data_IF_829337475466
#
_entry.id   IF_829337475466
#
_cell.length_a   1.000
_cell.length_b   1.000
_cell.length_c   1.000
_cell.angle_alpha   90.00
_cell.angle_beta   90.00
_cell.angle_gamma   90.00
#
_symmetry.space_group_name_H-M   'P 1'
#
loop_
_entity.id
_entity.type
_entity.pdbx_description
1 polymer ?
#
# COMPACT_ATOMS: atom_id res chain seq x y z
N UNK A 1 -13.32 -33.75 -35.94
CA UNK A 1 -13.68 -34.81 -34.81
C UNK A 1 -12.08 -35.45 -33.72
N UNK A 2 -12.86 -35.88 -33.10
CA UNK A 2 -10.89 -36.51 -32.26
C UNK A 2 -10.38 -35.30 -31.93
N UNK A 3 -10.60 -33.85 -30.79
CA UNK A 3 -9.67 -33.72 -29.70
C UNK A 3 -8.26 -34.78 -29.15
N UNK A 4 -7.70 -33.84 -28.00
CA UNK A 4 -6.73 -34.04 -26.83
C UNK A 4 -6.40 -34.70 -26.93
N UNK A 5 -4.18 -34.87 -26.18
CA UNK A 5 -4.61 -34.11 -25.11
C UNK A 5 -2.84 -34.36 -25.14
N UNK A 6 -2.90 -32.61 -24.58
CA UNK A 6 -1.17 -32.52 -23.57
C UNK A 6 -1.34 -32.36 -22.38
N UNK A 7 -1.22 -32.89 -21.74
CA UNK A 7 -0.49 -32.90 -19.59
C UNK A 7 0.70 -32.60 -19.62
N UNK A 8 0.85 -31.32 -19.54
CA UNK A 8 2.56 -31.10 -18.45
C UNK A 8 2.19 -30.20 -17.57
N UNK A 9 1.71 -30.37 -16.79
CA UNK A 9 1.55 -29.87 -15.10
C UNK A 9 3.01 -30.10 -14.73
N UNK A 10 3.63 -28.81 -14.96
CA UNK A 10 4.73 -28.57 -13.63
C UNK A 10 3.82 -28.25 -12.64
N UNK A 11 3.98 -29.03 -11.32
CA UNK A 11 3.98 -28.17 -10.31
C UNK A 11 4.90 -27.85 -9.56
N UNK A 12 4.70 -26.17 -9.99
CA UNK A 12 5.68 -25.48 -9.08
C UNK A 12 5.00 -25.18 -7.73
N UNK A 13 6.49 -25.54 -6.92
CA UNK A 13 5.67 -25.10 -5.28
C UNK A 13 5.77 -23.45 -5.17
N UNK A 14 4.69 -22.92 -5.78
CA UNK A 14 4.60 -21.34 -5.93
C UNK A 14 4.29 -20.77 -4.24
N UNK A 15 5.87 -19.83 -3.99
CA UNK A 15 5.60 -19.60 -2.66
C UNK A 15 4.08 -18.28 -2.78
N UNK A 16 3.31 -18.80 -1.84
CA UNK A 16 2.19 -17.69 -2.29
C UNK A 16 2.58 -16.55 -1.40
N UNK A 17 2.05 -15.27 -2.30
CA UNK A 17 2.30 -14.03 -1.17
C UNK A 17 1.43 -14.00 -0.72
N UNK A 18 2.39 -13.31 0.81
CA UNK A 18 1.89 -12.79 2.05
C UNK A 18 1.54 -11.73 2.59
N UNK A 19 0.51 -11.74 2.82
CA UNK A 19 0.38 -10.69 4.33
C UNK A 19 0.60 -10.28 5.74
N UNK A 20 1.66 -9.51 6.13
CA UNK A 20 1.72 -9.66 7.70
C UNK A 20 1.40 -8.11 8.24
N UNK A 21 1.31 -8.30 9.50
CA UNK A 21 0.64 -7.76 10.19
C UNK A 21 1.54 -6.74 11.42
N UNK A 22 2.14 -5.69 12.09
CA UNK A 22 2.45 -5.29 12.39
C UNK A 22 4.01 -5.01 12.34
N UNK A 23 5.07 -4.17 13.53
CA UNK A 23 6.19 -3.29 13.01
C UNK A 23 7.47 -4.55 13.03
N UNK A 24 7.12 -5.63 11.48
CA UNK A 24 8.31 -6.63 11.27
C UNK A 24 8.66 -7.50 12.77
N UNK A 25 7.57 -7.70 13.29
CA UNK A 25 7.30 -8.88 14.44
C UNK A 25 7.09 -10.14 13.20
N UNK A 26 8.18 -10.52 13.20
CA UNK A 26 8.50 -11.98 12.03
C UNK A 26 7.76 -12.44 13.52
N UNK A 27 7.27 -12.84 13.79
CA UNK A 27 6.98 -14.04 15.11
C UNK A 27 6.78 -15.47 14.58
N UNK A 28 7.69 -15.84 13.61
CA UNK A 28 7.88 -17.20 12.83
C UNK A 28 6.68 -17.45 12.05
N UNK A 29 5.51 -16.61 11.84
CA UNK A 29 4.44 -17.52 11.43
C UNK A 29 3.99 -16.55 9.90
N UNK A 30 4.91 -15.65 9.43
CA UNK A 30 4.85 -14.93 8.41
C UNK A 30 5.82 -14.93 7.17
N UNK A 31 7.21 -15.94 7.52
CA UNK A 31 8.09 -15.96 6.39
C UNK A 31 7.22 -16.59 5.70
N UNK A 32 7.48 -15.51 4.14
CA UNK A 32 7.26 -16.85 3.16
C UNK A 32 7.61 -17.99 3.10
N UNK A 33 6.97 -19.21 2.97
CA UNK A 33 7.35 -20.54 3.03
C UNK A 33 8.98 -20.70 2.43
N UNK A 34 10.12 -20.49 2.73
CA UNK A 34 11.27 -20.65 2.02
C UNK A 34 12.09 -19.17 2.23
N UNK A 35 12.02 -18.71 2.31
CA UNK A 35 12.98 -17.39 2.94
C UNK A 35 13.69 -18.00 4.03
N UNK A 36 15.42 -17.64 3.69
CA UNK A 36 16.38 -18.02 4.78
C UNK A 36 16.22 -16.47 6.06
N UNK A 37 17.32 -16.57 6.80
CA UNK A 37 18.06 -15.74 7.94
C UNK A 37 18.52 -14.08 6.85
N UNK A 38 18.97 -14.79 5.81
CA UNK A 38 19.44 -13.77 4.89
C UNK A 38 18.74 -13.12 4.50
N UNK A 39 17.58 -13.78 3.49
CA UNK A 39 16.60 -12.56 3.18
C UNK A 39 15.49 -12.13 4.00
N UNK A 40 15.51 -12.72 5.43
CA UNK A 40 14.73 -12.23 5.96
C UNK A 40 15.51 -10.57 6.56
N UNK A 41 16.97 -10.39 6.51
CA UNK A 41 17.35 -9.02 7.19
C UNK A 41 17.55 -8.36 5.93
N UNK A 42 17.70 -8.71 4.49
CA UNK A 42 17.34 -8.16 3.61
C UNK A 42 15.98 -7.67 3.11
N UNK A 43 15.06 -8.09 3.78
CA UNK A 43 13.89 -7.51 4.17
C UNK A 43 13.11 -6.80 5.50
N UNK A 44 13.98 -6.92 5.97
CA UNK A 44 14.26 -5.93 7.48
C UNK A 44 14.88 -4.45 6.75
N UNK A 45 15.87 -5.02 6.84
CA UNK A 45 17.09 -3.55 5.67
C UNK A 45 16.33 -2.76 4.61
N UNK A 46 15.11 -3.56 3.92
CA UNK A 46 14.56 -2.76 2.59
C UNK A 46 13.43 -2.23 3.26
N UNK A 47 12.86 -2.42 4.65
CA UNK A 47 12.14 -1.68 4.93
C UNK A 47 12.34 -0.60 5.91
N UNK A 48 13.90 -0.04 6.01
CA UNK A 48 14.28 0.79 7.18
C UNK A 48 15.02 2.02 5.48
N UNK A 49 15.19 0.80 4.37
CA UNK A 49 15.38 1.75 3.03
C UNK A 49 14.77 1.36 1.92
N UNK A 50 13.79 2.12 1.67
CA UNK A 50 13.41 1.63 0.67
C UNK A 50 13.40 2.02 -0.19
N UNK A 51 13.44 1.44 -1.68
CA UNK A 51 13.79 1.56 -3.48
C UNK A 51 12.65 3.33 -3.56
N UNK A 52 11.61 3.06 -2.98
CA UNK A 52 10.54 4.35 -3.42
C UNK A 52 9.77 4.25 -1.68
N UNK A 53 9.65 5.55 -1.97
CA UNK A 53 8.61 5.98 -0.62
C UNK A 53 7.55 7.11 -0.38
N UNK A 54 6.60 7.06 -0.39
CA UNK A 54 5.82 8.26 -0.35
C UNK A 54 5.70 8.52 1.20
N UNK A 55 4.98 9.41 1.36
CA UNK A 55 3.96 10.20 2.73
C UNK A 55 3.37 11.25 2.57
N UNK A 56 2.19 10.95 3.48
CA UNK A 56 1.48 12.46 3.75
C UNK A 56 0.96 12.49 4.71
N UNK A 57 0.97 14.01 5.20
CA UNK A 57 0.60 14.16 6.73
C UNK A 57 -0.82 14.56 6.68
N UNK A 58 -1.50 14.18 7.82
CA UNK A 58 -3.00 14.16 8.59
C UNK A 58 -3.29 14.66 10.06
N UNK A 59 -4.57 14.80 10.09
CA UNK A 59 -4.87 15.00 12.07
C UNK A 59 -5.42 13.89 11.85
N UNK A 60 -5.79 12.51 12.45
CA UNK A 60 -6.52 11.60 13.01
C UNK A 60 -7.39 11.55 13.90
N UNK A 61 -7.44 12.61 14.81
CA UNK A 61 -8.44 13.42 15.45
C UNK A 61 -8.92 14.78 15.83
N UNK A 62 -9.35 14.78 13.91
CA UNK A 62 -9.69 16.06 13.73
C UNK A 62 -11.29 16.29 13.31
N UNK A 63 -11.94 16.25 14.76
CA UNK A 63 -13.75 15.82 14.62
C UNK A 63 -14.11 17.08 14.86
N UNK A 64 -15.16 17.00 14.39
CA UNK A 64 -15.90 18.07 14.51
C UNK A 64 -16.53 18.79 15.96
N UNK A 65 -16.90 20.19 16.57
CA UNK A 65 -16.99 20.50 17.50
C UNK A 65 -17.82 19.89 18.16
N UNK A 66 -17.55 19.45 20.05
CA UNK A 66 -18.62 19.47 20.67
C UNK A 66 -17.86 18.56 22.14
N UNK A 67 -16.94 17.98 21.99
CA UNK A 67 -16.25 17.68 23.12
C UNK A 67 -15.44 17.75 23.94
N UNK A 68 -15.12 18.06 25.17
CA UNK A 68 -14.47 18.58 26.64
C UNK A 68 -13.04 18.85 25.63
N UNK A 69 -12.31 19.91 26.43
CA UNK A 69 -11.27 20.49 26.58
C UNK A 69 -10.15 18.62 26.55
N UNK A 70 -9.67 17.95 27.26
CA UNK A 70 -8.96 16.61 26.65
C UNK A 70 -8.99 16.46 25.79
N UNK A 71 -10.25 16.63 24.41
CA UNK A 71 -9.93 16.39 22.97
C UNK A 71 -8.88 17.35 22.17
N UNK A 72 -8.82 18.57 23.17
CA UNK A 72 -7.75 19.79 22.10
C UNK A 72 -6.42 18.96 22.45
N UNK A 73 -6.25 18.21 23.13
CA UNK A 73 -4.79 17.43 23.06
C UNK A 73 -4.02 16.97 22.14
N UNK A 74 -5.09 16.16 21.44
CA UNK A 74 -5.16 14.85 20.40
C UNK A 74 -5.37 15.84 18.85
N UNK A 75 -6.30 16.88 18.81
CA UNK A 75 -6.66 17.08 17.59
C UNK A 75 -5.80 17.97 16.74
N UNK A 76 -4.56 18.17 17.38
CA UNK A 76 -3.44 18.95 16.44
C UNK A 76 -2.30 18.03 16.63
N UNK A 77 -2.26 16.71 16.87
CA UNK A 77 -1.23 15.63 16.64
C UNK A 77 -1.13 15.26 15.04
N UNK A 78 0.03 15.58 14.08
CA UNK A 78 -0.13 15.39 12.78
C UNK A 78 0.70 13.99 12.39
N UNK A 79 -0.15 13.16 11.91
CA UNK A 79 0.36 11.95 11.46
C UNK A 79 1.12 12.08 10.00
N UNK A 80 2.15 11.33 9.99
CA UNK A 80 2.27 10.94 8.13
C UNK A 80 2.43 9.42 8.28
N UNK A 81 0.99 9.46 7.19
CA UNK A 81 0.84 7.80 6.32
C UNK A 81 1.76 7.88 5.81
N UNK A 82 2.79 6.82 5.25
CA UNK A 82 3.69 6.26 4.55
C UNK A 82 3.53 5.11 3.93
N UNK A 83 3.89 4.90 2.53
CA UNK A 83 4.27 3.71 2.37
C UNK A 83 5.01 3.69 1.33
N UNK A 84 5.77 2.33 1.81
CA UNK A 84 7.26 2.24 1.05
C UNK A 84 7.00 0.93 0.23
N UNK A 85 8.39 1.30 -0.89
CA UNK A 85 8.11 -0.02 -1.61
C UNK A 85 9.20 -0.61 -1.91
N UNK A 86 9.63 -1.52 -2.03
CA UNK A 86 11.00 -2.09 -2.02
C UNK A 86 11.20 -3.03 -3.21
N UNK A 87 11.86 -3.35 -3.72
CA UNK A 87 12.74 -4.35 -4.05
C UNK A 87 14.39 -4.94 -4.28
N UNK A 88 14.68 -6.01 -2.97
CA UNK A 88 16.09 -6.61 -2.56
C UNK A 88 16.13 -8.09 -3.57
N UNK A 89 17.28 -8.31 -3.48
CA UNK A 89 17.77 -9.75 -3.68
C UNK A 89 17.28 -10.65 -3.00
N UNK A 90 16.71 -11.66 -2.87
CA UNK A 90 16.52 -12.87 -1.91
C UNK A 90 17.06 -14.09 -2.30
N UNK A 91 18.47 -14.06 -2.78
CA UNK A 91 18.97 -15.37 -3.59
C UNK A 91 18.73 -16.64 -3.32
N UNK A 92 18.40 -16.95 -2.11
CA UNK A 92 18.44 -18.24 -1.12
C UNK A 92 17.22 -18.70 -1.24
N UNK A 93 16.06 -18.31 -1.85
CA UNK A 93 14.90 -18.25 -1.82
C UNK A 93 14.56 -19.89 -2.28
N UNK A 94 14.00 -20.95 -1.78
CA UNK A 94 14.20 -21.84 -1.60
C UNK A 94 12.69 -22.65 -2.77
N UNK A 95 12.56 -21.63 -3.88
CA UNK A 95 11.05 -21.68 -4.58
C UNK A 95 10.91 -22.41 -5.66
N UNK A 96 12.31 -23.52 -5.64
CA UNK A 96 12.85 -23.75 -7.22
C UNK A 96 13.43 -22.57 -8.48
N UNK A 97 12.89 -21.58 -8.06
CA UNK A 97 14.15 -20.50 -9.41
C UNK A 97 15.16 -20.40 -8.91
N UNK A 98 15.81 -20.41 -10.39
CA UNK A 98 17.22 -20.68 -10.59
C UNK A 98 17.52 -18.79 -11.29
N UNK A 99 18.96 -18.09 -10.76
CA UNK A 99 18.88 -16.94 -10.91
C UNK A 99 18.85 -15.93 -10.46
N UNK A 100 18.99 -14.67 -10.46
CA UNK A 100 19.13 -13.20 -9.45
C UNK A 100 17.49 -13.45 -8.86
N UNK A 101 17.23 -13.68 -7.90
CA UNK A 101 15.90 -14.00 -7.47
C UNK A 101 16.08 -12.61 -6.52
N UNK A 102 14.34 -11.80 -7.30
CA UNK A 102 14.18 -10.64 -6.36
C UNK A 102 12.66 -10.77 -5.17
N UNK A 103 12.62 -10.06 -4.65
CA UNK A 103 11.25 -10.13 -3.87
C UNK A 103 11.00 -8.53 -3.54
N UNK A 104 9.93 -8.15 -3.58
CA UNK A 104 9.03 -6.86 -3.54
C UNK A 104 7.85 -6.44 -2.50
N UNK A 105 8.72 -5.59 -1.73
CA UNK A 105 7.53 -5.77 0.20
C UNK A 105 7.06 -4.15 -0.42
N UNK A 106 5.71 -4.37 -0.03
CA UNK A 106 5.51 -3.28 0.45
C UNK A 106 5.12 -3.18 1.85
N UNK A 107 5.48 -1.83 2.31
CA UNK A 107 5.30 -1.74 4.10
C UNK A 107 4.10 0.05 4.15
N UNK A 108 2.99 -0.47 4.58
CA UNK A 108 2.51 1.01 5.65
C UNK A 108 2.73 1.26 6.88
N UNK A 109 3.32 2.41 7.18
CA UNK A 109 3.69 2.37 8.63
C UNK A 109 2.82 4.16 8.73
N UNK A 110 2.80 4.59 10.16
CA UNK A 110 2.47 5.75 10.59
C UNK A 110 3.56 6.77 11.25
N UNK A 111 3.63 7.65 10.86
CA UNK A 111 4.85 8.68 12.32
C UNK A 111 3.92 9.69 13.07
N UNK A 112 4.27 10.25 14.16
CA UNK A 112 3.99 11.36 14.82
C UNK A 112 5.40 11.84 15.37
N UNK A 113 5.38 12.98 15.96
CA UNK A 113 6.77 13.81 16.19
C UNK A 113 7.55 13.22 17.49
N UNK A 114 6.05 13.10 19.08
CA UNK A 114 7.12 13.13 20.09
C UNK A 114 7.40 11.92 20.82
N UNK A 115 6.41 10.56 20.44
CA UNK A 115 7.28 9.12 20.84
C UNK A 115 7.34 8.24 19.91
N UNK A 116 8.25 7.56 20.68
CA UNK A 116 8.37 6.01 19.86
C UNK A 116 7.07 5.19 19.51
N UNK A 117 6.33 4.93 20.93
CA UNK A 117 5.12 4.71 21.25
C UNK A 117 4.15 5.00 20.63
N UNK A 118 2.83 4.78 20.33
CA UNK A 118 1.56 5.85 20.41
C UNK A 118 1.09 5.64 21.54
N UNK A 119 1.33 4.75 22.56
CA UNK A 119 0.81 4.58 23.95
C UNK A 119 0.90 5.81 24.92
N UNK A 120 2.52 6.05 24.34
CA UNK A 120 2.38 7.60 25.57
C UNK A 120 2.24 8.85 25.28
N UNK A 121 1.94 9.05 23.45
CA UNK A 121 1.48 10.15 22.77
C UNK A 121 -0.04 10.20 23.43
N UNK A 122 -0.50 9.33 23.45
CA UNK A 122 -2.46 9.32 24.11
C UNK A 122 -2.13 8.89 25.47
N UNK A 123 -1.12 9.10 25.65
CA UNK A 123 -1.34 9.33 27.25
C UNK A 123 -2.45 7.98 28.25
N UNK A 124 -2.05 7.00 27.65
CA UNK A 124 -2.93 5.56 28.21
C UNK A 124 -4.48 5.68 28.11
N UNK A 125 -4.93 6.30 26.92
CA UNK A 125 -6.16 6.41 26.29
C UNK A 125 -6.43 4.75 25.99
N UNK A 126 -7.97 4.44 26.48
CA UNK A 126 -8.62 3.16 25.91
C UNK A 126 -9.19 3.10 24.56
N UNK A 127 -8.82 4.42 23.89
CA UNK A 127 -8.79 4.11 22.12
C UNK A 127 -8.68 3.21 21.49
N UNK A 128 -9.35 3.10 20.55
CA UNK A 128 -9.07 2.17 19.64
C UNK A 128 -8.60 2.70 17.83
N UNK A 129 -7.89 2.05 17.04
CA UNK A 129 -7.57 2.11 15.82
C UNK A 129 -8.03 1.22 14.90
N UNK A 130 -8.83 0.98 14.06
CA UNK A 130 -9.69 0.65 13.32
C UNK A 130 -8.72 0.98 11.69
N UNK A 131 -8.60 -0.36 11.24
CA UNK A 131 -8.01 0.39 9.57
C UNK A 131 -8.42 -0.97 8.92
N UNK A 132 -9.04 -0.24 7.63
CA UNK A 132 -9.46 -1.62 6.51
C UNK A 132 -8.54 -0.68 5.41
N UNK A 133 -8.03 -1.77 4.49
CA UNK A 133 -7.34 -1.39 3.46
C UNK A 133 -7.69 -2.25 2.16
N UNK A 134 -7.38 -1.50 0.71
CA UNK A 134 -7.77 -2.14 0.09
C UNK A 134 -6.58 -2.93 -0.89
N UNK A 135 -6.48 -4.65 -0.43
CA UNK A 135 -5.12 -5.36 -0.42
C UNK A 135 -4.90 -5.80 -1.82
N UNK A 136 -5.69 -6.68 -2.50
CA UNK A 136 -5.66 -6.91 -3.49
C UNK A 136 -6.73 -6.40 -4.89
N UNK A 137 -5.97 -5.54 -5.94
CA UNK A 137 -6.66 -4.80 -6.63
C UNK A 137 -5.58 -4.24 -8.06
N UNK A 138 -5.72 -3.97 -8.44
CA UNK A 138 -5.26 -3.63 -9.80
C UNK A 138 -6.87 -2.87 -10.84
N UNK A 139 -6.36 -1.47 -10.79
CA UNK A 139 -7.45 -0.14 -11.33
C UNK A 139 -7.18 0.22 -12.56
N UNK A 140 -8.33 -0.08 -13.44
CA UNK A 140 -7.89 0.79 -14.82
C UNK A 140 -6.83 2.10 -14.75
N UNK A 141 -5.89 2.09 -15.82
CA UNK A 141 -4.99 2.93 -16.04
C UNK A 141 -5.71 4.61 -16.22
N UNK A 142 -7.09 4.85 -16.83
CA UNK A 142 -7.51 5.90 -16.56
C UNK A 142 -8.47 6.12 -14.95
N UNK A 143 -8.60 5.40 -14.41
CA UNK A 143 -8.88 5.49 -12.95
C UNK A 143 -7.70 5.66 -12.16
N UNK A 144 -6.37 5.24 -12.38
CA UNK A 144 -5.05 5.47 -11.82
C UNK A 144 -4.19 6.56 -12.25
N UNK A 145 -4.41 7.20 -13.42
CA UNK A 145 -4.29 8.24 -14.01
C UNK A 145 -4.51 9.32 -13.74
N UNK A 146 -5.69 9.37 -12.83
CA UNK A 146 -6.76 10.42 -12.37
C UNK A 146 -5.85 10.58 -10.92
N UNK A 147 -4.96 10.19 -10.12
CA UNK A 147 -4.14 10.75 -9.17
C UNK A 147 -2.65 11.45 -9.99
N UNK A 148 -2.83 12.29 -9.73
CA UNK A 148 -1.29 13.17 -10.38
C UNK A 148 -0.66 13.15 -9.10
N UNK A 149 0.59 14.01 -9.88
CA UNK A 149 1.85 14.75 -8.84
C UNK A 149 0.77 16.00 -7.67
N UNK A 150 0.02 16.73 -8.15
CA UNK A 150 -1.01 17.39 -7.44
C UNK A 150 -1.52 17.06 -6.64
N UNK A 151 -1.81 15.74 -6.83
CA UNK A 151 -2.72 15.18 -5.20
C UNK A 151 -1.41 14.53 -4.05
N UNK A 152 -0.17 14.42 -4.29
CA UNK A 152 0.84 14.36 -3.45
C UNK A 152 0.49 14.51 -1.93
N UNK A 153 0.14 15.55 -2.07
CA UNK A 153 -0.05 16.28 -0.27
C UNK A 153 -1.37 16.30 0.13
N UNK A 154 -1.82 15.68 -0.81
CA UNK A 154 -3.21 15.35 0.05
C UNK A 154 -3.56 13.80 0.05
N UNK A 155 -4.34 13.41 0.97
CA UNK A 155 -4.89 11.96 1.48
C UNK A 155 -6.35 11.78 0.45
N UNK A 156 -7.02 12.96 -0.14
CA UNK A 156 -7.97 12.65 -0.88
C UNK A 156 -8.72 11.59 -1.67
N UNK A 157 -9.27 10.75 -1.53
CA UNK A 157 -9.11 9.85 -3.00
C UNK A 157 -10.19 10.76 -4.05
N UNK A 158 -10.73 12.05 -3.86
CA UNK A 158 -11.80 12.31 -4.28
C UNK A 158 -12.23 12.53 -5.96
N UNK A 159 -10.27 13.03 -5.98
CA UNK A 159 -9.76 12.73 -7.45
C UNK A 159 -9.55 11.59 -7.88
N UNK A 160 -9.80 10.35 -7.66
CA UNK A 160 -9.56 8.91 -8.42
C UNK A 160 -10.49 8.11 -8.41
N UNK A 161 -11.39 8.15 -7.47
CA UNK A 161 -12.69 7.60 -6.97
C UNK A 161 -13.90 8.49 -7.10
N UNK A 162 -13.83 9.59 -7.44
CA UNK A 162 -15.21 10.48 -7.09
C UNK A 162 -15.92 10.40 -5.84
N UNK A 163 -16.47 11.57 -6.01
CA UNK A 163 -17.08 12.29 -4.06
C UNK A 163 -17.85 11.21 -4.16
N UNK A 164 -19.17 10.68 -4.96
CA UNK A 164 -20.16 9.79 -4.41
C UNK A 164 -19.35 8.68 -3.64
N UNK A 165 -18.27 8.54 -4.92
CA UNK A 165 -18.10 6.25 -4.47
C UNK A 165 -17.27 6.72 -2.95
N UNK A 166 -16.61 7.91 -2.88
CA UNK A 166 -15.63 8.61 -1.55
C UNK A 166 -16.62 8.38 -0.13
N UNK A 167 -18.16 9.44 -0.15
CA UNK A 167 -19.17 9.30 0.43
C UNK A 167 -19.70 8.01 0.71
N UNK A 168 -20.16 6.82 -0.44
CA UNK A 168 -20.57 5.91 0.11
C UNK A 168 -19.81 4.76 0.93
N UNK A 169 -18.49 4.73 0.57
CA UNK A 169 -17.58 3.98 1.37
C UNK A 169 -17.51 4.48 2.91
N UNK A 170 -17.59 6.05 2.74
CA UNK A 170 -16.84 6.36 4.40
C UNK A 170 -18.52 6.08 4.94
N UNK A 171 -20.02 6.00 4.66
CA UNK A 171 -21.09 5.85 5.06
C UNK A 171 -21.12 4.64 5.22
N UNK A 172 -20.82 3.46 4.42
CA UNK A 172 -20.71 2.11 4.81
C UNK A 172 -19.71 1.60 5.46
N UNK A 173 -18.59 2.47 5.57
CA UNK A 173 -17.37 2.24 6.54
C UNK A 173 -17.59 2.04 7.89
N UNK A 174 -18.76 2.32 8.92
CA UNK A 174 -19.49 2.15 9.93
C UNK A 174 -18.70 1.02 10.65
N UNK A 175 -17.51 1.17 11.06
CA UNK A 175 -16.76 -0.08 11.91
C UNK A 175 -17.80 -0.49 13.09
N UNK A 176 -18.27 -1.37 12.88
CA UNK A 176 -19.46 -1.97 14.15
C UNK A 176 -18.39 -2.42 15.20
N UNK A 177 -18.22 -1.88 16.23
CA UNK A 177 -17.34 -2.35 17.52
C UNK A 177 -19.05 -2.64 17.85
N UNK A 178 -19.36 -4.25 18.26
CA UNK A 178 -20.19 -4.47 19.01
C UNK A 178 -19.08 -3.94 20.77
N UNK A 179 -19.81 -3.58 21.52
CA UNK A 179 -19.54 -3.45 22.90
C UNK A 179 -18.65 -4.89 23.72
N UNK A 180 -18.93 -5.51 23.15
CA UNK A 180 -18.48 -6.88 23.31
C UNK A 180 -17.37 -7.93 22.65
N UNK A 181 -17.10 -7.85 21.57
CA UNK A 181 -16.47 -8.45 20.52
C UNK A 181 -14.64 -7.95 20.66
N UNK A 182 -14.29 -6.74 21.40
CA UNK A 182 -13.70 -5.80 21.40
C UNK A 182 -12.59 -6.17 20.10
N UNK A 183 -13.00 -6.33 18.80
CA UNK A 183 -12.26 -6.10 17.16
C UNK A 183 -12.96 -5.13 16.85
N UNK A 184 -12.12 -4.35 15.83
CA UNK A 184 -12.81 -3.54 14.38
C UNK A 184 -13.87 -4.94 13.68
N UNK A 185 -15.04 -4.79 12.93
CA UNK A 185 -15.54 -5.13 12.47
C UNK A 185 -15.69 -4.38 11.06
N UNK A 186 -14.84 -4.83 9.96
CA UNK A 186 -15.01 -4.03 8.89
C UNK A 186 -16.21 -3.76 8.22
N UNK A 187 -16.17 -2.94 7.04
CA UNK A 187 -17.14 -2.42 6.06
C UNK A 187 -18.18 -3.33 6.36
N UNK A 188 -19.46 -2.98 6.04
CA UNK A 188 -20.49 -3.79 6.10
C UNK A 188 -20.79 -4.30 4.75
N UNK A 189 -20.13 -3.74 3.74
CA UNK A 189 -20.13 -3.95 2.23
C UNK A 189 -18.48 -4.07 2.08
N UNK A 190 -18.37 -4.97 0.98
CA UNK A 190 -17.09 -4.69 0.38
C UNK A 190 -17.28 -3.41 -0.38
N UNK A 191 -16.10 -2.91 -0.60
CA UNK A 191 -16.15 -1.11 -1.22
C UNK A 191 -16.19 -1.52 -2.99
N UNK A 192 -15.97 -2.62 -3.38
CA UNK A 192 -16.54 -3.07 -5.01
C UNK A 192 -17.78 -3.38 -5.64
N UNK A 193 -18.79 -3.52 -3.92
CA UNK A 193 -20.34 -3.83 -4.72
C UNK A 193 -20.79 -2.33 -4.17
N UNK A 194 -19.93 -1.56 -3.79
CA UNK A 194 -20.97 -0.51 -3.78
C UNK A 194 -21.25 0.52 -4.99
N UNK A 195 -22.54 0.84 -5.46
CA UNK A 195 -23.18 1.22 -6.57
C UNK A 195 -22.13 2.58 -7.23
N UNK A 196 -22.13 3.18 -6.18
CA UNK A 196 -21.13 4.78 -6.70
C UNK A 196 -19.94 4.67 -6.91
N UNK A 197 -19.30 3.28 -6.62
CA UNK A 197 -18.06 3.04 -6.84
C UNK A 197 -17.78 1.76 -8.43
N UNK A 198 -18.87 1.57 -8.89
CA UNK A 198 -19.02 0.39 -10.03
C UNK A 198 -18.12 0.79 -11.12
N UNK A 199 -17.57 2.22 -11.60
CA UNK A 199 -16.91 2.71 -12.46
C UNK A 199 -15.54 2.42 -12.04
N UNK A 200 -14.75 2.22 -10.44
CA UNK A 200 -13.75 2.21 -10.31
C UNK A 200 -13.57 1.04 -9.67
N UNK A 201 -13.92 0.44 -8.20
CA UNK A 201 -13.56 -0.89 -7.43
C UNK A 201 -14.42 -1.73 -8.06
N UNK A 202 -15.80 -1.61 -8.07
CA UNK A 202 -16.09 -2.39 -9.02
C UNK A 202 -15.70 -3.33 -10.24
N UNK A 203 -15.49 -2.12 -11.17
CA UNK A 203 -15.18 -2.62 -12.18
C UNK A 203 -13.58 -3.72 -12.11
N UNK A 204 -12.78 -3.28 -11.09
CA UNK A 204 -11.76 -4.23 -10.94
C UNK A 204 -12.19 -5.56 -10.63
N UNK A 205 -13.26 -5.49 -9.63
CA UNK A 205 -13.91 -6.87 -8.60
C UNK A 205 -14.68 -7.77 -10.04
N UNK A 206 -15.17 -7.17 -11.13
CA UNK A 206 -15.78 -7.99 -12.32
C UNK A 206 -14.67 -8.78 -12.91
N UNK A 207 -13.62 -7.74 -13.54
CA UNK A 207 -12.83 -8.01 -14.40
C UNK A 207 -11.46 -8.63 -13.93
N UNK A 208 -10.81 -8.24 -13.09
CA UNK A 208 -9.33 -8.65 -12.49
C UNK A 208 -10.01 -9.99 -11.57
N UNK A 209 -11.19 -10.01 -11.25
CA UNK A 209 -11.29 -10.68 -10.24
C UNK A 209 -10.84 -10.79 -8.82
N UNK A 210 -10.58 -9.97 -8.47
CA UNK A 210 -9.93 -9.47 -7.13
C UNK A 210 -9.66 -8.35 -6.97
N UNK A 211 -10.89 -8.39 -5.69
CA UNK A 211 -10.94 -6.83 -4.87
C UNK A 211 -10.76 -7.64 -3.71
N UNK A 212 -10.12 -7.62 -2.48
CA UNK A 212 -10.44 -7.72 -1.20
C UNK A 212 -9.91 -6.45 -0.15
N UNK A 213 -10.57 -6.71 1.12
CA UNK A 213 -10.64 -5.83 1.70
C UNK A 213 -9.89 -6.29 3.08
N UNK A 214 -8.50 -5.88 3.94
CA UNK A 214 -8.14 -6.31 4.92
C UNK A 214 -8.69 -5.51 6.24
N UNK A 215 -9.02 -6.27 7.26
CA UNK A 215 -9.59 -4.82 8.32
C UNK A 215 -8.34 -5.51 9.77
N UNK A 216 -8.23 -4.46 10.18
CA UNK A 216 -7.00 -4.41 10.97
C UNK A 216 -7.07 -3.48 12.34
N UNK A 217 -7.43 -4.27 13.44
CA UNK A 217 -7.77 -3.78 14.71
C UNK A 217 -6.45 -3.34 15.92
N UNK A 218 -6.14 -2.81 16.09
CA UNK A 218 -4.86 -1.69 17.18
C UNK A 218 -5.64 -1.35 18.14
N UNK A 219 -4.93 -1.04 19.43
CA UNK A 219 -4.98 -1.00 20.15
C UNK A 219 -3.83 0.24 20.85
N UNK A 220 -4.33 1.06 21.56
CA UNK A 220 -3.05 2.31 22.38
C UNK A 220 -2.56 1.94 23.26
N UNK A 221 -2.54 0.89 24.05
CA UNK A 221 -2.06 0.47 25.25
C UNK A 221 -1.63 -0.54 25.56
N UNK A 222 -0.46 -0.68 26.77
CA UNK A 222 0.46 -1.48 26.70
C UNK A 222 -0.04 -2.65 27.85
N UNK A 223 0.04 -3.78 27.22
CA UNK A 223 0.36 -5.49 27.33
C UNK A 223 -0.92 -5.60 28.68
N UNK A 224 -1.68 -4.56 29.60
CA UNK A 224 -2.45 -5.11 30.68
C UNK A 224 -3.54 -5.61 30.10
N UNK A 225 -4.15 -5.41 29.03
CA UNK A 225 -5.47 -6.53 28.72
C UNK A 225 -5.05 -7.38 27.74
N UNK A 226 -5.64 -8.29 28.08
CA UNK A 226 -5.06 -9.85 27.23
C UNK A 226 -5.39 -9.56 25.77
N UNK A 227 -5.82 -8.69 25.01
CA UNK A 227 -5.90 -8.46 24.08
C UNK A 227 -5.35 -7.35 22.93
N UNK A 228 -4.38 -6.70 23.05
CA UNK A 228 -3.72 -5.69 22.37
C UNK A 228 -2.45 -6.07 22.13
N UNK A 229 -3.05 -7.01 21.29
CA UNK A 229 -1.20 -7.59 21.21
C UNK A 229 -0.67 -7.29 20.23
N UNK A 230 -0.21 -6.15 19.43
CA UNK A 230 0.13 -5.30 18.85
C UNK A 230 0.13 -4.14 19.15
N UNK A 231 1.08 -3.03 19.51
CA UNK A 231 1.24 -1.63 19.48
C UNK A 231 1.40 -1.07 18.72
N UNK A 232 0.80 0.21 17.95
CA UNK A 232 1.62 0.93 17.05
C UNK A 232 3.22 1.75 17.90
N UNK A 233 3.81 1.19 16.65
CA UNK A 233 5.34 1.77 16.81
C UNK A 233 5.62 2.70 15.79
N UNK A 234 5.95 4.31 16.04
CA UNK A 234 6.34 5.33 15.41
C UNK A 234 7.39 4.79 14.20
N UNK A 235 6.80 5.04 12.90
CA UNK A 235 7.89 4.32 11.89
C UNK A 235 7.34 2.97 11.68
N UNK A 236 7.32 2.15 12.80
CA UNK A 236 7.40 0.77 12.56
C UNK A 236 5.91 -0.06 11.90
N UNK A 237 5.87 -0.34 10.40
CA UNK A 237 5.09 -0.64 9.82
C UNK A 237 3.51 -1.46 10.46
N UNK A 238 3.00 -1.17 10.27
CA UNK A 238 1.50 -1.47 10.64
C UNK A 238 0.95 -2.58 9.90
N UNK A 239 1.13 -2.74 8.68
CA UNK A 239 0.69 -3.59 7.44
C UNK A 239 1.92 -3.68 6.66
N UNK A 240 2.02 -5.00 5.53
CA UNK A 240 2.39 -5.29 4.40
C UNK A 240 2.60 -5.91 3.82
N UNK A 241 3.08 -6.31 2.75
CA UNK A 241 2.82 -7.67 1.50
C UNK A 241 3.95 -7.63 1.36
N UNK A 242 4.34 -9.43 0.87
CA UNK A 242 5.50 -9.96 0.06
C UNK A 242 4.53 -10.43 -1.33
N UNK A 243 5.34 -10.02 -2.06
CA UNK A 243 5.54 -10.98 -3.83
C UNK A 243 5.63 -11.91 -3.49
N UNK A 244 5.52 -13.01 -4.60
CA UNK A 244 6.12 -14.55 -5.13
C UNK A 244 7.63 -13.83 -5.19
N UNK A 245 8.52 -14.44 -5.56
CA UNK A 245 10.09 -14.48 -5.63
C UNK A 245 9.59 -14.19 -7.14
N UNK A 246 10.55 -13.41 -7.77
CA UNK A 246 10.96 -13.12 -9.70
C UNK A 246 12.05 -13.10 -9.61
N UNK A 247 12.12 -13.42 -11.21
CA UNK A 247 13.29 -12.95 -11.94
C UNK A 247 13.70 -11.52 -11.92
N UNK A 248 14.99 -11.14 -11.88
CA UNK A 248 15.69 -9.92 -11.69
C UNK A 248 15.10 -8.63 -11.02
N UNK A 249 15.65 -7.76 -10.85
CA UNK A 249 15.61 -6.57 -10.35
C UNK A 249 14.70 -5.75 -11.26
N UNK A 250 13.86 -4.90 -10.71
CA UNK A 250 12.60 -3.59 -11.27
C UNK A 250 11.73 -4.43 -12.05
N UNK A 251 11.17 -5.84 -11.28
CA UNK A 251 9.89 -6.32 -11.89
C UNK A 251 9.10 -5.27 -11.91
N UNK A 252 7.88 -6.32 -12.61
CA UNK A 252 6.61 -5.27 -13.06
C UNK A 252 5.99 -5.53 -11.27
N UNK A 253 6.20 -6.12 -10.61
CA UNK A 253 5.19 -6.41 -9.25
C UNK A 253 6.14 -5.26 -8.30
N UNK A 254 7.63 -4.66 -8.74
CA UNK A 254 7.46 -3.16 -8.36
C UNK A 254 6.62 -2.20 -9.02
N UNK A 255 7.21 -1.90 -10.07
CA UNK A 255 6.90 -0.73 -10.46
C UNK A 255 5.13 -0.75 -10.81
N UNK A 256 4.32 -2.05 -10.31
CA UNK A 256 2.89 -2.25 -9.92
C UNK A 256 2.73 -1.44 -8.87
N UNK A 257 3.33 -2.09 -7.77
CA UNK A 257 2.95 -1.48 -6.48
C UNK A 257 3.54 -0.36 -6.12
N UNK A 258 4.33 0.48 -6.96
CA UNK A 258 4.58 1.59 -7.06
C UNK A 258 3.53 2.59 -7.63
N UNK A 259 2.67 2.29 -8.75
CA UNK A 259 2.24 2.59 -9.42
C UNK A 259 0.25 2.81 -9.17
N UNK A 260 0.35 1.18 -8.12
CA UNK A 260 -0.96 1.32 -7.49
C UNK A 260 -1.77 2.41 -6.81
N UNK A 261 -2.80 2.53 -6.74
CA UNK A 261 -3.57 3.43 -5.56
C UNK A 261 -3.94 2.72 -4.69
N UNK A 262 -2.85 3.10 -3.66
CA UNK A 262 -3.08 2.78 -2.00
C UNK A 262 -4.19 3.36 -1.27
N UNK A 263 -5.08 2.32 -0.81
CA UNK A 263 -6.60 2.98 -0.71
C UNK A 263 -6.42 2.36 1.14
N UNK A 264 -6.63 3.17 2.14
CA UNK A 264 -6.49 2.94 3.61
C UNK A 264 -8.23 3.70 4.12
N UNK A 265 -8.86 2.90 4.73
CA UNK A 265 -9.54 3.80 5.63
C UNK A 265 -9.32 3.47 6.93
N UNK A 266 -9.27 4.40 7.83
CA UNK A 266 -8.80 5.01 9.05
C UNK A 266 -10.49 4.80 9.86
N UNK A 267 -10.26 4.58 11.09
CA UNK A 267 -11.40 5.39 12.46
C UNK A 267 -10.46 5.30 13.74
N UNK A 268 -10.29 6.12 13.89
CA UNK A 268 -9.78 6.24 15.87
C UNK A 268 -10.97 6.37 16.45
N UNK A 269 -11.03 5.39 17.26
CA UNK A 269 -12.34 5.25 18.01
C UNK A 269 -11.52 6.05 19.24
N UNK A 270 -12.84 7.03 19.76
CA UNK A 270 -12.50 7.11 21.39
C UNK A 270 -13.82 6.78 22.31
N UNK A 271 -13.16 6.01 23.62
CA UNK A 271 -14.31 5.31 24.69
C UNK A 271 -15.25 6.63 24.41
N UNK A 272 -16.48 6.65 24.37
CA UNK A 272 -17.56 6.73 24.79
C UNK A 272 -17.98 6.71 25.96
N UNK A 273 -18.41 7.33 26.73
CA UNK A 273 -18.81 6.91 28.60
C UNK A 273 -20.06 5.87 28.24
N UNK A 274 -20.25 5.89 27.43
CA UNK A 274 -21.87 5.16 27.11
C UNK A 274 -22.19 4.41 26.11
N UNK A 275 -22.15 2.87 25.97
CA UNK A 275 -22.26 2.06 24.92
C UNK A 275 -21.93 2.37 23.78
N UNK A 276 -20.93 1.18 22.84
CA UNK A 276 -20.71 0.52 21.59
C UNK A 276 -22.06 0.69 20.73
N UNK A 277 -23.28 1.15 21.12
CA UNK A 277 -24.24 0.48 20.44
C UNK A 277 -24.96 1.17 19.14
N UNK A 278 -24.39 2.33 18.83
CA UNK A 278 -25.22 3.35 17.76
C UNK A 278 -24.20 3.52 16.76
N UNK A 279 -22.88 2.41 16.47
CA UNK A 279 -21.62 2.56 15.43
C UNK A 279 -21.00 3.75 15.15
N UNK A 280 -19.86 4.41 15.69
CA UNK A 280 -18.90 5.35 15.28
C UNK A 280 -19.19 5.78 14.20
N UNK A 281 -19.60 6.93 13.76
CA UNK A 281 -19.49 7.64 12.30
C UNK A 281 -18.50 9.00 12.27
N UNK A 282 -18.29 9.49 13.26
CA UNK A 282 -17.18 10.39 13.71
C UNK A 282 -16.13 9.90 13.83
N UNK A 283 -14.96 10.46 12.71
CA UNK A 283 -13.59 10.50 12.59
C UNK A 283 -13.21 9.67 11.59
N UNK A 284 -14.28 8.62 10.66
CA UNK A 284 -13.58 8.09 9.67
C UNK A 284 -12.90 8.59 8.83
N UNK A 285 -12.00 8.37 8.19
CA UNK A 285 -11.35 8.98 7.37
C UNK A 285 -10.53 8.07 5.82
N UNK A 286 -10.70 8.03 4.45
CA UNK A 286 -10.00 7.15 3.86
C UNK A 286 -9.34 7.99 2.86
N UNK A 287 -8.45 7.58 2.57
CA UNK A 287 -6.64 8.04 2.19
C UNK A 287 -6.43 6.89 1.24
N UNK A 288 -5.98 8.18 0.13
CA UNK A 288 -5.80 7.62 -1.28
C UNK A 288 -3.82 7.72 -1.44
N UNK A 289 -3.23 7.18 -1.83
CA UNK A 289 -1.81 7.65 -2.28
C UNK A 289 -1.25 6.49 -3.59
N UNK A 290 -0.69 7.30 -4.35
CA UNK A 290 0.39 6.38 -5.29
C UNK A 290 1.77 6.69 -5.48
N UNK A 291 2.51 5.96 -4.85
CA UNK A 291 3.99 6.42 -4.61
C UNK A 291 4.98 7.01 -5.89
N UNK A 292 4.43 6.47 -7.06
CA UNK A 292 4.93 6.96 -8.05
C UNK A 292 3.19 7.41 -8.68
N UNK A 293 3.06 9.17 -9.00
CA UNK A 293 2.05 9.70 -9.61
C UNK A 293 2.44 10.18 -11.03
N UNK A 294 3.29 8.94 -11.78
CA UNK A 294 3.60 9.15 -13.20
C UNK A 294 2.58 8.85 -13.78
N UNK A 295 2.27 9.28 -14.95
CA UNK A 295 0.82 9.04 -15.77
C UNK A 295 1.59 7.67 -16.96
N UNK A 296 0.73 6.49 -16.83
CA UNK A 296 1.00 5.28 -17.49
C UNK A 296 -0.20 5.38 -19.08
N UNK A 297 0.84 4.67 -19.75
CA UNK A 297 0.28 4.65 -20.81
C UNK A 297 -1.26 3.94 -20.85
N UNK A 298 -2.04 4.33 -22.02
CA UNK A 298 -3.62 4.10 -21.68
C UNK A 298 -3.13 2.86 -22.90
N UNK A 299 -2.74 2.45 -23.38
CA UNK A 299 -2.51 1.52 -24.02
C UNK A 299 -3.00 -0.09 -23.64
N UNK A 300 -3.96 -0.72 -24.15
CA UNK A 300 -4.72 -2.14 -23.64
C UNK A 300 -3.81 -3.52 -24.84
N UNK A 301 -2.93 -3.76 -23.61
CA UNK A 301 -1.76 -4.68 -24.45
C UNK A 301 -2.34 -6.33 -24.74
N UNK A 302 -3.24 -6.50 -23.88
CA UNK A 302 -3.80 -7.50 -24.32
C UNK A 302 -4.93 -7.33 -25.52
N UNK A 303 -5.77 -6.43 -25.32
CA UNK A 303 -6.94 -6.70 -26.19
C UNK A 303 -8.14 -6.44 -25.66
N UNK A 304 -8.41 -6.99 -24.38
CA UNK A 304 -9.97 -6.71 -23.26
C UNK A 304 -10.64 -5.69 -23.38
N UNK A 305 -9.87 -4.97 -23.72
CA UNK A 305 -11.67 -3.38 -24.19
C UNK A 305 -10.50 -2.46 -22.98
N UNK A 306 -9.77 -2.57 -21.71
CA UNK A 306 -9.29 -2.19 -20.47
C UNK A 306 -7.36 -2.25 -20.68
N UNK A 307 -6.49 -1.24 -20.79
CA UNK A 307 -5.18 -0.46 -19.83
C UNK A 307 -5.96 -1.14 -18.24
N UNK A 308 -5.10 -1.65 -17.83
CA UNK A 308 -4.43 -2.18 -16.15
C UNK A 308 -3.74 -1.51 -15.94
N UNK A 309 -3.52 -1.28 -14.71
CA UNK A 309 -2.30 -0.79 -14.07
C UNK A 309 -1.11 -1.12 -14.45
N UNK A 310 -1.20 -2.87 -14.16
CA UNK A 310 0.08 -4.03 -14.32
C UNK A 310 0.47 -3.76 -15.80
N UNK A 311 -0.55 -3.57 -16.51
CA UNK A 311 -0.40 -3.73 -17.82
C UNK A 311 0.62 -2.60 -18.49
N UNK A 312 0.12 -1.04 -17.91
CA UNK A 312 0.75 -0.04 -18.75
C UNK A 312 2.13 0.42 -17.79
N UNK A 313 2.19 -0.21 -17.00
CA UNK A 313 3.51 -0.15 -16.02
C UNK A 313 4.42 -1.47 -17.22
N UNK A 314 4.16 -2.57 -17.31
CA UNK A 314 5.10 -3.19 -18.51
C UNK A 314 5.23 -2.80 -19.19
N UNK A 315 4.60 -1.76 -20.31
CA UNK A 315 4.74 -0.95 -21.40
C UNK A 315 5.81 0.02 -21.05
N UNK A 316 5.30 0.87 -19.68
CA UNK A 316 6.16 2.10 -19.45
C UNK A 316 7.91 1.69 -19.42
N UNK A 317 7.83 0.30 -18.69
CA UNK A 317 9.19 -0.22 -17.97
C UNK A 317 10.07 -0.92 -19.62
N UNK A 318 9.47 -1.67 -20.12
CA UNK A 318 9.97 -1.64 -21.72
C UNK A 318 10.36 -0.46 -22.53
N UNK A 319 9.88 0.34 -22.63
CA UNK A 319 9.71 2.00 -22.66
C UNK A 319 11.03 2.26 -22.11
N UNK A 320 11.41 2.54 -20.41
CA UNK A 320 12.67 2.90 -20.04
C UNK A 320 13.39 1.92 -20.29
N UNK A 321 13.25 0.91 -20.57
CA UNK A 321 14.75 0.06 -20.35
C UNK A 321 15.16 -0.05 -21.74
N UNK A 322 14.35 0.46 -22.86
CA UNK A 322 14.32 0.74 -24.84
C UNK A 322 15.06 2.29 -24.62
N UNK A 323 14.73 3.22 -23.49
CA UNK A 323 15.64 4.40 -23.41
C UNK A 323 16.66 4.29 -22.88
N UNK A 324 17.03 3.42 -21.96
CA UNK A 324 18.18 3.79 -21.05
C UNK A 324 19.45 2.32 -22.02
N UNK A 325 18.90 1.36 -23.14
CA UNK A 325 19.90 0.73 -24.19
C UNK A 325 20.31 1.95 -25.24
N UNK A 326 19.03 2.64 -25.28
CA UNK A 326 19.38 3.95 -26.20
C UNK A 326 20.51 5.03 -25.94
N UNK A 327 20.25 5.05 -24.60
CA UNK A 327 21.41 6.17 -24.30
C UNK A 327 22.96 5.38 -24.55
N UNK A 328 23.34 4.05 -23.89
CA UNK A 328 23.82 2.79 -24.30
C UNK A 328 25.12 2.76 -25.49
N UNK A 329 23.63 2.63 -26.38
CA UNK A 329 24.23 3.02 -27.71
C UNK A 329 24.46 4.38 -28.46
N UNK A 330 24.27 5.39 -27.98
CA UNK A 330 24.77 6.25 -28.56
C UNK A 330 26.48 6.25 -28.56
N UNK A 331 27.05 6.04 -29.69
CA UNK A 331 28.60 5.91 -29.55
C UNK A 331 29.42 7.13 -29.13
N UNK A 332 30.10 6.34 -28.02
CA UNK A 332 30.96 7.07 -27.06
C UNK A 332 31.61 8.76 -27.61
N UNK A 333 31.98 8.30 -29.16
CA UNK A 333 32.11 9.65 -29.56
C UNK A 333 31.28 10.96 -29.48
N UNK A 334 30.12 10.96 -29.56
CA UNK A 334 29.15 11.90 -29.16
C UNK A 334 29.27 12.14 -27.86
N UNK A 335 29.72 11.30 -27.04
CA UNK A 335 29.47 12.13 -25.31
C UNK A 335 30.75 12.51 -25.08
N UNK A 336 31.85 12.12 -25.74
CA UNK A 336 32.69 13.11 -26.12
C UNK A 336 32.75 14.55 -26.26
N UNK A 337 31.93 14.25 -27.35
CA UNK A 337 32.07 15.95 -28.36
C UNK A 337 31.11 16.45 -27.00
N UNK A 338 30.19 16.20 -26.36
CA UNK A 338 28.90 17.07 -25.78
C UNK A 338 30.31 17.07 -24.22
N UNK A 339 31.46 16.76 -24.13
CA UNK A 339 32.44 17.04 -22.67
C UNK A 339 33.40 18.01 -23.23
N UNK A 340 33.78 17.98 -24.65
CA UNK A 340 34.29 18.82 -25.26
C UNK A 340 34.22 19.77 -24.99
N UNK A 341 32.74 20.24 -25.70
CA UNK A 341 32.31 21.76 -26.32
C UNK A 341 31.24 22.38 -24.43
N UNK A 342 31.47 21.08 -23.87
CA UNK A 342 31.46 22.36 -22.23
C UNK A 342 32.67 22.61 -21.36
N UNK A 343 33.69 22.07 -21.93
CA UNK A 343 35.58 22.32 -21.54
C UNK A 343 36.03 23.69 -22.20
N UNK A 344 35.28 24.39 -23.61
CA UNK A 344 35.83 24.81 -24.22
C UNK A 344 34.95 26.08 -23.91
N UNK A 345 33.80 26.47 -23.25
CA UNK A 345 32.63 27.35 -22.58
C UNK A 345 33.35 27.76 -21.49
N UNK A 346 34.24 27.26 -20.75
CA UNK A 346 34.86 27.81 -19.25
C UNK A 346 35.98 28.08 -19.25
N UNK A 347 36.72 28.13 -20.70
CA UNK A 347 38.13 28.74 -20.84
C UNK A 347 38.03 30.50 -22.09
N UNK A 348 36.88 30.97 -21.66
CA UNK A 348 36.51 31.60 -22.39
C UNK A 348 36.49 33.33 -21.39
#
# INVERSE_FOLDING_TARGET
MNTFTVPFLLALVTANPGLYDGPLTIDGASIPDGLDTYSLNSAINAQQHPNASRGVTFKPFEFEEGSSSAASAFRDIEWAWRVNVSDFAAPNSTTGETGDIHLVTTSYDFNWPDSDELSTELNSSTTRFCLTMADLHDLPVNVTNAYTENDTNSTSCVSTLGQACVDAILKGGSFRGDAASRYCQGPSQVWSNIPECQDTLGYTSKVAHSFSLDTISRGFNNHTAQNATKVFINGGGWSGYFSSPQNSSGSNTYYTAMNRLHIVMINALRASSTGFEDGYSQGIQLFCMRVNATKLPTDDTNGDGVAWTSEGVLESAASMAQRTLNWASLPMWLVGLVLAVAINTFSA
#
